data_IF_939871674562
#
_entry.id   IF_939871674562
#
_cell.length_a   1.000
_cell.length_b   1.000
_cell.length_c   1.000
_cell.angle_alpha   90.00
_cell.angle_beta   90.00
_cell.angle_gamma   90.00
#
_symmetry.space_group_name_H-M   'P 1'
#
loop_
_entity.id
_entity.type
_entity.pdbx_description
1 polymer ?
#
# COMPACT_ATOMS: atom_id res chain seq x y z
N UNK A 1 -53.34 -33.22 36.55
CA UNK A 1 -52.97 -34.28 36.23
C UNK A 1 -51.47 -34.32 35.07
N UNK A 2 -50.34 -34.96 35.22
CA UNK A 2 -49.64 -35.49 34.54
C UNK A 2 -48.86 -34.68 33.97
N UNK A 3 -48.02 -34.56 33.72
CA UNK A 3 -46.46 -35.47 34.10
C UNK A 3 -45.73 -34.88 32.70
N UNK A 4 -44.32 -33.76 33.09
CA UNK A 4 -43.42 -34.45 32.66
C UNK A 4 -42.55 -35.24 31.27
N UNK A 5 -41.63 -34.30 30.89
CA UNK A 5 -40.38 -34.52 29.84
C UNK A 5 -39.17 -33.95 29.98
N UNK A 6 -38.21 -34.49 30.60
CA UNK A 6 -37.22 -34.53 30.63
C UNK A 6 -36.47 -34.32 29.28
N UNK A 7 -35.53 -33.53 29.07
CA UNK A 7 -33.94 -33.80 29.66
C UNK A 7 -33.31 -33.05 27.82
N UNK A 8 -32.35 -32.86 27.38
CA UNK A 8 -31.47 -32.41 26.69
C UNK A 8 -30.30 -31.55 27.10
N UNK A 9 -29.80 -31.90 27.56
CA UNK A 9 -28.56 -31.00 27.76
C UNK A 9 -27.36 -31.97 26.72
N UNK A 10 -27.23 -31.14 25.60
CA UNK A 10 -25.96 -31.47 25.02
C UNK A 10 -24.78 -30.65 25.35
N UNK A 11 -24.13 -30.86 26.46
CA UNK A 11 -22.44 -30.59 26.60
C UNK A 11 -21.88 -31.25 25.51
N UNK A 12 -21.06 -30.98 24.90
CA UNK A 12 -20.15 -31.46 24.23
C UNK A 12 -19.39 -29.86 23.80
N UNK A 13 -18.82 -29.76 24.63
CA UNK A 13 -17.31 -28.87 24.43
C UNK A 13 -15.86 -29.91 23.56
N UNK A 14 -16.62 -29.44 22.22
CA UNK A 14 -15.20 -29.61 21.42
C UNK A 14 -13.86 -29.07 22.03
N UNK A 15 -13.41 -29.86 22.30
CA UNK A 15 -11.53 -29.62 22.48
C UNK A 15 -11.13 -29.06 21.43
N UNK A 16 -10.95 -27.74 21.38
CA UNK A 16 -9.92 -27.20 20.19
C UNK A 16 -8.66 -27.19 21.44
N UNK A 17 -8.14 -28.61 20.59
CA UNK A 17 -6.55 -29.43 20.63
C UNK A 17 -5.74 -28.00 19.70
N UNK A 18 -5.07 -27.02 20.75
CA UNK A 18 -4.29 -26.23 20.31
C UNK A 18 -3.08 -27.26 19.30
N UNK A 19 -2.88 -26.75 18.23
CA UNK A 19 -2.22 -27.07 17.65
C UNK A 19 -0.67 -26.55 18.48
N UNK A 20 -0.02 -27.37 18.88
CA UNK A 20 1.53 -26.78 19.68
C UNK A 20 2.12 -25.57 18.73
N UNK A 21 2.93 -25.25 18.98
CA UNK A 21 3.91 -24.32 18.82
C UNK A 21 4.61 -24.80 18.39
N UNK A 22 4.81 -25.88 17.39
CA UNK A 22 6.07 -26.68 16.44
C UNK A 22 7.36 -25.31 16.46
N UNK A 23 8.06 -25.17 16.58
CA UNK A 23 9.04 -24.39 16.40
C UNK A 23 9.48 -24.62 14.61
N UNK A 24 8.82 -23.79 14.17
CA UNK A 24 9.44 -24.30 12.80
C UNK A 24 11.23 -24.21 12.69
N UNK A 25 11.82 -25.00 12.31
CA UNK A 25 13.28 -24.90 12.22
C UNK A 25 13.87 -23.81 11.65
N UNK A 26 14.12 -22.90 12.29
CA UNK A 26 15.05 -21.83 12.28
C UNK A 26 16.07 -22.10 11.12
N UNK A 27 16.09 -21.29 9.35
CA UNK A 27 16.99 -21.66 8.84
C UNK A 27 16.52 -22.40 7.73
N UNK A 28 15.72 -22.55 6.85
CA UNK A 28 15.53 -23.04 5.55
C UNK A 28 14.71 -22.14 5.19
N UNK A 29 15.06 -21.25 3.87
CA UNK A 29 14.35 -20.49 3.13
C UNK A 29 13.60 -20.84 2.53
N UNK A 30 12.28 -21.09 2.09
CA UNK A 30 11.74 -22.13 1.22
C UNK A 30 12.20 -22.05 0.00
N UNK A 31 13.08 -23.02 -0.47
CA UNK A 31 13.78 -22.78 -1.87
C UNK A 31 12.68 -22.70 -3.13
N UNK A 32 11.09 -22.76 -2.97
CA UNK A 32 10.21 -22.01 -3.80
C UNK A 32 9.54 -20.72 -3.82
N UNK A 33 10.49 -19.91 -3.31
CA UNK A 33 9.37 -18.47 -3.36
C UNK A 33 9.59 -18.24 -4.56
N UNK A 34 8.68 -17.80 -5.39
CA UNK A 34 8.29 -17.12 -6.32
C UNK A 34 8.93 -15.65 -6.33
N UNK A 35 9.71 -14.79 -7.47
CA UNK A 35 10.05 -13.70 -7.46
C UNK A 35 9.53 -12.98 -7.99
N UNK A 36 8.60 -12.15 -8.15
CA UNK A 36 8.02 -11.37 -9.34
C UNK A 36 8.23 -10.77 -10.17
N UNK A 37 10.00 -10.05 -9.64
CA UNK A 37 10.55 -9.88 -10.81
C UNK A 37 10.96 -10.30 -11.71
N UNK A 38 11.34 -11.96 -11.69
CA UNK A 38 11.95 -12.71 -12.88
C UNK A 38 10.80 -13.81 -12.98
N UNK A 39 9.71 -13.76 -12.64
CA UNK A 39 8.76 -14.93 -12.87
C UNK A 39 8.13 -14.71 -13.83
N UNK A 40 7.87 -15.44 -15.05
CA UNK A 40 7.56 -15.84 -15.90
C UNK A 40 8.53 -15.23 -17.69
N UNK A 41 7.81 -14.62 -18.04
CA UNK A 41 8.44 -14.05 -19.66
C UNK A 41 8.28 -12.15 -19.61
N UNK A 42 9.45 -11.86 -20.07
CA UNK A 42 9.10 -10.68 -20.49
C UNK A 42 7.99 -10.18 -21.85
N UNK A 43 7.23 -9.21 -21.53
CA UNK A 43 6.14 -8.57 -22.39
C UNK A 43 6.10 -6.80 -22.40
N UNK A 44 5.94 -6.60 -23.93
CA UNK A 44 5.42 -5.04 -23.54
C UNK A 44 4.86 -4.99 -22.61
N UNK A 45 4.83 -3.48 -22.47
CA UNK A 45 4.31 -2.78 -21.29
C UNK A 45 2.92 -1.92 -22.15
N UNK A 46 2.88 -2.12 -23.40
CA UNK A 46 1.98 -0.84 -24.19
C UNK A 46 2.55 0.71 -24.06
N UNK A 47 3.59 0.98 -23.18
CA UNK A 47 4.12 2.16 -22.93
C UNK A 47 5.58 2.00 -22.81
N UNK A 48 6.59 3.14 -23.17
CA UNK A 48 8.03 3.32 -22.55
C UNK A 48 8.57 4.47 -21.04
N UNK A 49 8.42 3.77 -19.92
CA UNK A 49 8.63 3.80 -18.88
C UNK A 49 9.93 5.21 -19.15
N UNK A 50 10.77 4.75 -19.79
CA UNK A 50 11.91 5.43 -20.08
C UNK A 50 11.27 7.01 -20.36
N UNK A 51 10.94 7.41 -21.09
CA UNK A 51 10.14 8.28 -21.73
C UNK A 51 8.80 9.17 -20.61
N UNK A 52 9.32 8.57 -19.67
CA UNK A 52 8.54 9.40 -18.07
C UNK A 52 8.00 11.06 -18.25
N UNK A 53 7.31 11.71 -18.19
CA UNK A 53 7.20 12.76 -18.51
C UNK A 53 6.69 13.28 -16.74
N UNK A 54 6.22 12.45 -16.28
CA UNK A 54 6.51 12.66 -14.75
C UNK A 54 7.38 12.08 -14.28
N UNK A 55 8.05 12.12 -13.44
CA UNK A 55 8.84 12.08 -12.24
C UNK A 55 8.79 12.32 -10.90
N UNK A 56 8.86 11.36 -9.52
CA UNK A 56 7.83 11.67 -8.33
C UNK A 56 9.38 10.43 -7.96
N UNK A 57 9.07 11.33 -6.68
CA UNK A 57 9.52 10.55 -5.16
C UNK A 57 8.48 10.58 -4.29
N UNK A 58 8.31 9.40 -3.40
CA UNK A 58 7.34 8.83 -2.76
C UNK A 58 8.58 8.01 -1.09
N UNK A 59 8.89 9.18 -0.53
CA UNK A 59 9.54 8.38 0.49
C UNK A 59 8.53 8.40 2.20
N UNK A 60 8.75 7.41 2.33
CA UNK A 60 7.74 6.96 3.46
C UNK A 60 8.71 7.09 4.67
N UNK A 61 8.85 7.59 5.61
CA UNK A 61 9.31 7.53 6.62
C UNK A 61 8.53 8.07 8.18
N UNK A 62 9.32 8.59 9.42
CA UNK A 62 8.63 9.46 10.47
C UNK A 62 9.03 10.39 10.95
N UNK A 63 8.27 11.39 12.07
CA UNK A 63 9.02 12.10 12.42
C UNK A 63 8.16 12.30 13.65
N UNK A 64 8.95 12.98 14.82
CA UNK A 64 7.97 12.81 15.86
C UNK A 64 7.29 14.66 15.47
N UNK A 65 5.78 14.84 16.58
CA UNK A 65 4.97 15.66 15.93
C UNK A 65 3.87 15.44 16.31
N UNK A 66 2.93 16.29 15.78
CA UNK A 66 1.70 16.44 16.57
C UNK A 66 0.85 15.95 15.29
N UNK A 67 -0.16 14.81 15.95
CA UNK A 67 -1.44 14.40 14.62
C UNK A 67 -2.74 14.53 15.78
N UNK A 68 -3.81 15.29 14.81
CA UNK A 68 -4.78 15.36 15.54
C UNK A 68 -4.83 15.25 17.41
N UNK A 69 -4.01 16.76 17.37
CA UNK A 69 -3.44 17.45 18.48
C UNK A 69 -2.98 16.23 19.90
N UNK A 70 -2.38 15.59 19.32
CA UNK A 70 -1.87 14.80 20.20
C UNK A 70 0.03 14.36 19.43
N UNK A 71 0.70 14.11 20.97
CA UNK A 71 2.28 14.14 20.50
C UNK A 71 2.31 13.07 20.19
N UNK A 72 3.33 12.66 19.22
CA UNK A 72 3.50 10.95 19.18
C UNK A 72 5.12 11.54 17.28
N UNK A 73 5.19 10.22 17.69
CA UNK A 73 5.85 9.81 16.75
C UNK A 73 5.46 9.36 15.00
N UNK A 74 5.10 10.39 13.91
CA UNK A 74 3.94 10.19 12.74
C UNK A 74 4.58 10.00 11.68
N UNK A 75 3.49 9.66 10.46
CA UNK A 75 3.71 9.15 9.64
C UNK A 75 4.09 10.65 8.55
N UNK A 76 5.24 10.42 7.49
CA UNK A 76 6.16 11.28 6.54
C UNK A 76 5.64 10.66 5.49
N UNK A 77 5.13 11.64 4.35
CA UNK A 77 5.70 11.39 2.73
C UNK A 77 6.43 12.37 2.52
N UNK A 78 8.01 12.28 1.89
CA UNK A 78 8.66 13.51 1.59
C UNK A 78 8.88 14.03 2.58
N UNK A 79 8.85 13.74 3.83
CA UNK A 79 9.84 14.22 5.46
C UNK A 79 8.18 15.14 5.76
N UNK A 80 7.11 15.16 5.02
CA UNK A 80 5.59 16.20 5.81
C UNK A 80 4.83 15.49 6.27
N UNK A 81 3.89 15.96 7.51
CA UNK A 81 3.24 15.10 7.81
C UNK A 81 1.69 15.65 7.42
N UNK A 82 0.96 14.38 7.22
CA UNK A 82 -0.32 15.45 6.96
C UNK A 82 -0.94 16.21 7.87
N UNK A 83 -1.87 17.10 7.63
CA UNK A 83 -2.23 17.35 5.89
C UNK A 83 -1.48 17.43 4.87
N UNK A 84 -0.15 18.32 5.26
CA UNK A 84 0.64 19.14 4.34
C UNK A 84 1.55 18.01 3.89
N UNK A 85 0.69 16.80 3.52
CA UNK A 85 1.75 15.56 2.30
C UNK A 85 1.94 16.35 1.16
N UNK A 86 3.10 15.76 0.10
CA UNK A 86 3.24 16.62 -1.39
C UNK A 86 1.92 15.52 -2.00
N UNK A 87 1.23 16.74 -2.56
CA UNK A 87 -0.18 16.27 -4.16
C UNK A 87 0.96 15.67 -4.90
N UNK A 88 0.50 14.63 -6.05
CA UNK A 88 1.33 14.06 -7.05
C UNK A 88 0.91 14.69 -8.23
N UNK A 89 0.92 15.66 -9.29
CA UNK A 89 -0.14 16.23 -10.03
C UNK A 89 0.45 15.79 -11.36
N UNK A 90 -0.66 15.26 -12.36
CA UNK A 90 -0.18 14.40 -13.15
C UNK A 90 -1.65 15.82 -14.35
N UNK A 91 -0.86 15.66 -15.65
CA UNK A 91 -2.13 15.62 -17.10
C UNK A 91 -1.86 14.30 -17.42
N UNK A 92 -3.47 13.75 -18.05
CA UNK A 92 -3.73 13.22 -18.98
C UNK A 92 -3.13 12.56 -19.77
N UNK A 93 -2.53 11.33 -19.92
CA UNK A 93 -1.80 10.70 -21.15
C UNK A 93 -0.07 10.75 -20.29
N UNK A 94 0.08 11.48 -19.29
CA UNK A 94 1.42 11.49 -18.97
C UNK A 94 2.04 10.33 -18.34
N UNK A 95 3.32 9.69 -18.58
CA UNK A 95 4.09 8.87 -18.36
C UNK A 95 4.18 9.25 -17.30
N UNK A 96 3.95 8.19 -16.33
CA UNK A 96 4.55 8.44 -14.47
C UNK A 96 5.60 7.54 -14.36
N UNK A 97 6.91 8.31 -14.18
CA UNK A 97 7.85 7.01 -12.55
C UNK A 97 7.75 7.54 -11.54
N UNK A 98 7.76 6.74 -10.40
CA UNK A 98 7.71 7.08 -8.65
C UNK A 98 8.70 6.12 -8.21
N UNK A 99 9.48 6.32 -7.58
CA UNK A 99 10.33 5.62 -6.56
C UNK A 99 9.70 5.44 -5.13
N UNK A 100 9.78 4.83 -4.95
CA UNK A 100 8.67 4.55 -3.51
C UNK A 100 10.20 3.89 -2.57
N UNK A 101 10.43 4.77 -1.84
CA UNK A 101 11.13 4.14 -0.79
C UNK A 101 10.85 4.11 0.86
N UNK A 102 10.65 3.12 1.10
CA UNK A 102 10.30 2.90 3.34
C UNK A 102 11.87 3.09 4.20
N UNK A 103 11.96 3.67 5.17
CA UNK A 103 12.63 4.03 5.93
C UNK A 103 11.56 4.12 7.20
N UNK A 104 10.88 3.52 7.63
CA UNK A 104 9.71 3.94 8.66
C UNK A 104 9.79 2.89 9.65
N UNK A 105 10.36 1.86 9.29
CA UNK A 105 11.11 0.72 10.32
C UNK A 105 9.64 -0.27 10.33
N UNK A 106 8.71 -0.13 9.51
CA UNK A 106 7.38 -1.00 8.97
C UNK A 106 7.30 -0.89 8.13
N UNK A 107 6.34 -2.22 7.45
CA UNK A 107 5.66 -2.81 6.27
C UNK A 107 4.50 -1.76 5.99
N UNK A 108 4.46 -1.06 4.76
CA UNK A 108 3.27 -0.48 4.14
C UNK A 108 2.57 -1.24 2.86
N UNK A 109 1.77 -2.01 2.97
CA UNK A 109 0.22 -1.78 1.45
C UNK A 109 0.74 -0.48 1.36
N UNK A 110 1.06 -0.11 0.03
CA UNK A 110 0.96 1.24 -0.62
C UNK A 110 -0.97 1.02 -1.37
N UNK A 111 -1.02 1.83 -1.88
CA UNK A 111 -2.34 1.28 -2.44
C UNK A 111 -2.92 2.40 -3.09
N UNK A 112 -2.94 2.75 -4.53
CA UNK A 112 -3.29 3.58 -5.38
C UNK A 112 -4.60 4.00 -5.94
N UNK A 113 -5.41 4.11 -6.22
CA UNK A 113 -6.65 4.11 -6.57
C UNK A 113 -6.59 4.84 -7.63
N UNK A 114 -7.57 3.93 -8.22
CA UNK A 114 -8.25 4.19 -9.85
C UNK A 114 -7.17 4.05 -11.20
N UNK A 115 -5.72 3.35 -10.19
CA UNK A 115 -4.55 3.42 -11.58
C UNK A 115 -4.03 1.75 -11.26
N UNK A 116 -3.46 0.68 -11.91
CA UNK A 116 -2.29 -0.21 -12.06
C UNK A 116 -1.53 0.29 -12.42
N UNK A 117 0.07 0.13 -11.35
CA UNK A 117 1.19 0.22 -11.55
C UNK A 117 1.97 -1.04 -12.05
N UNK A 118 3.09 -0.64 -13.03
CA UNK A 118 3.69 -2.05 -13.15
C UNK A 118 5.07 -1.48 -12.64
N UNK A 119 5.66 -2.60 -11.82
CA UNK A 119 7.29 -2.72 -10.98
C UNK A 119 8.21 -2.90 -11.84
N UNK A 120 9.00 -1.95 -11.94
CA UNK A 120 10.29 -1.63 -12.72
C UNK A 120 11.52 -2.07 -11.94
N UNK A 121 11.74 -2.60 -10.84
CA UNK A 121 12.39 -2.69 -9.96
C UNK A 121 12.34 -2.41 -8.10
N UNK A 122 13.22 -3.48 -7.54
CA UNK A 122 13.08 -3.59 -6.04
C UNK A 122 14.28 -3.41 -5.82
N UNK A 123 14.79 -2.72 -5.05
CA UNK A 123 16.27 -2.42 -4.35
C UNK A 123 17.18 -2.56 -5.62
N UNK A 124 17.04 -1.89 -6.34
CA UNK A 124 18.00 -1.55 -7.52
C UNK A 124 17.95 -3.14 -8.73
N UNK A 125 17.23 -4.04 -8.25
CA UNK A 125 16.79 -5.08 -9.13
C UNK A 125 15.80 -4.86 -10.26
N UNK A 126 16.52 -4.96 -11.28
CA UNK A 126 15.78 -4.88 -12.53
C UNK A 126 14.48 -5.84 -12.27
N UNK A 127 12.96 -5.66 -12.65
CA UNK A 127 12.08 -6.32 -13.70
C UNK A 127 12.60 -7.49 -15.03
N UNK A 128 12.76 -8.65 -14.53
CA UNK A 128 13.46 -9.47 -16.07
C UNK A 128 11.94 -9.99 -16.27
N UNK A 129 10.91 -10.49 -15.61
CA UNK A 129 10.08 -11.46 -16.33
C UNK A 129 9.10 -11.12 -16.91
N UNK A 130 7.50 -11.58 -16.48
CA UNK A 130 6.16 -10.91 -16.99
C UNK A 130 6.21 -9.60 -15.93
N UNK A 131 5.69 -8.14 -16.68
CA UNK A 131 5.24 -7.45 -16.49
C UNK A 131 4.53 -8.02 -14.80
N UNK A 132 4.82 -7.13 -13.89
CA UNK A 132 4.48 -7.19 -12.49
C UNK A 132 3.32 -6.40 -12.44
N UNK A 133 1.91 -5.85 -12.89
CA UNK A 133 0.77 -5.37 -12.80
C UNK A 133 0.26 -5.62 -11.01
N UNK A 134 0.52 -4.16 -10.02
CA UNK A 134 -0.62 -4.35 -8.84
C UNK A 134 -1.05 -3.16 -8.76
N UNK A 135 -1.89 -2.43 -8.48
CA UNK A 135 -3.07 -1.77 -7.46
C UNK A 135 -2.12 -1.73 -5.81
N UNK A 136 -2.17 -2.54 -5.79
CA UNK A 136 -1.67 -2.51 -4.11
C UNK A 136 0.10 -3.10 -3.95
N UNK A 137 0.95 -2.45 -3.74
CA UNK A 137 2.52 -2.48 -3.12
C UNK A 137 2.70 -2.75 -1.77
N UNK A 138 3.41 -3.85 -1.52
CA UNK A 138 3.93 -4.21 -0.05
C UNK A 138 5.35 -3.92 -0.07
N UNK A 139 5.71 -2.11 0.15
CA UNK A 139 7.13 -2.14 0.43
C UNK A 139 7.22 -2.26 1.87
N UNK A 140 8.14 -3.29 2.08
CA UNK A 140 8.79 -3.74 3.64
C UNK A 140 9.97 -2.23 3.76
N UNK A 141 10.60 -2.22 5.10
CA UNK A 141 11.37 -1.41 5.77
C UNK A 141 12.85 -1.34 4.92
N UNK A 142 12.87 -0.52 4.92
CA UNK A 142 14.36 -0.28 3.53
C UNK A 142 13.98 -0.40 2.41
N UNK A 143 12.98 -0.93 1.86
CA UNK A 143 12.97 -1.15 0.37
C UNK A 143 13.00 0.18 -0.34
N UNK A 144 13.43 -0.42 -1.44
CA UNK A 144 12.87 0.85 -2.64
C UNK A 144 12.53 0.41 -3.71
N UNK A 145 11.42 1.14 -4.36
CA UNK A 145 10.44 0.30 -5.22
C UNK A 145 11.01 1.50 -6.84
N UNK A 146 10.96 0.85 -7.52
CA UNK A 146 10.55 2.00 -9.14
C UNK A 146 9.45 1.07 -9.58
N UNK A 147 8.53 2.25 -9.82
CA UNK A 147 7.14 1.39 -10.58
C UNK A 147 6.68 3.04 -11.79
N UNK A 148 5.70 2.21 -12.80
CA UNK A 148 5.31 3.15 -13.79
C UNK A 148 4.03 2.96 -14.01
N UNK A 149 3.74 3.93 -14.73
CA UNK A 149 1.90 3.63 -15.44
C UNK A 149 1.79 5.18 -16.05
N UNK A 150 0.74 4.76 -16.42
CA UNK A 150 0.30 6.02 -18.32
C UNK A 150 -0.70 5.98 -16.50
N UNK A 151 -1.26 7.81 -16.89
CA UNK A 151 -2.29 8.46 -16.41
C UNK A 151 -3.42 8.44 -17.35
N UNK A 152 -4.24 7.83 -17.49
CA UNK A 152 -5.17 7.58 -18.09
C UNK A 152 -6.54 7.70 -17.67
N UNK A 153 -6.92 7.74 -16.54
CA UNK A 153 -8.16 7.77 -15.36
C UNK A 153 -7.90 8.83 -15.00
N UNK A 154 -8.49 10.35 -15.73
CA UNK A 154 -8.69 11.40 -14.98
C UNK A 154 -9.86 11.59 -13.86
N UNK A 155 -8.94 12.05 -12.46
CA UNK A 155 -10.16 12.32 -11.52
C UNK A 155 -8.94 12.92 -10.40
N UNK A 156 -8.76 12.65 -9.14
CA UNK A 156 -8.40 12.94 -7.74
C UNK A 156 -8.32 11.63 -7.05
N UNK A 157 -7.44 11.08 -6.78
CA UNK A 157 -7.18 9.45 -6.89
C UNK A 157 -6.60 9.29 -5.21
N UNK A 158 -7.21 8.91 -4.12
CA UNK A 158 -6.37 8.59 -2.90
C UNK A 158 -5.52 7.27 -3.34
N UNK A 159 -4.20 7.94 -2.40
CA UNK A 159 -2.47 7.31 -2.44
C UNK A 159 -2.63 6.58 -0.87
N UNK A 160 -2.65 5.44 -0.69
CA UNK A 160 -2.81 5.77 1.20
C UNK A 160 -2.11 4.04 1.10
N UNK A 161 -1.60 3.88 2.81
CA UNK A 161 -0.72 2.92 3.38
C UNK A 161 -2.38 1.93 3.58
N UNK A 162 -2.74 0.87 2.75
CA UNK A 162 -3.48 -0.06 3.21
C UNK A 162 -3.73 -0.97 4.82
N UNK A 163 -3.25 -0.81 5.36
CA UNK A 163 -2.98 -0.82 6.50
C UNK A 163 -3.77 0.12 7.64
N UNK A 164 -4.89 0.12 7.31
CA UNK A 164 -5.70 0.90 7.98
C UNK A 164 -5.75 2.09 9.54
N UNK A 165 -4.94 1.70 10.55
CA UNK A 165 -4.51 2.73 11.31
C UNK A 165 -3.17 3.44 10.97
N UNK A 166 -2.43 3.22 9.61
CA UNK A 166 -1.52 4.16 9.25
C UNK A 166 -2.32 4.78 8.50
N UNK A 167 -2.93 5.22 7.34
CA UNK A 167 -3.68 6.09 7.15
C UNK A 167 -4.54 6.57 7.55
N UNK A 168 -5.19 6.24 8.77
CA UNK A 168 -5.75 7.19 9.54
C UNK A 168 -4.91 7.75 10.48
N UNK A 169 -3.34 7.73 10.60
CA UNK A 169 -2.50 8.26 11.34
C UNK A 169 -1.83 9.37 10.54
N UNK A 170 -2.28 9.20 9.06
CA UNK A 170 -1.84 10.43 7.98
C UNK A 170 -0.81 9.95 6.81
N UNK A 171 -0.72 8.47 6.47
CA UNK A 171 -0.17 7.92 5.72
C UNK A 171 -0.92 7.61 4.37
N UNK A 172 -1.44 9.54 3.95
CA UNK A 172 -2.17 9.27 3.14
C UNK A 172 -1.79 10.62 2.15
N UNK A 173 -2.13 10.63 0.53
CA UNK A 173 -1.72 11.86 -0.21
C UNK A 173 -2.74 11.50 -1.52
N UNK A 174 -2.55 12.10 -2.15
CA UNK A 174 -3.84 11.68 -2.99
C UNK A 174 -3.07 12.31 -4.97
N UNK A 175 -3.15 11.19 -6.14
CA UNK A 175 -3.16 11.77 -7.66
C UNK A 175 -4.02 12.56 -8.33
N UNK A 176 -4.10 13.88 -8.18
CA UNK A 176 -5.06 14.86 -9.02
C UNK A 176 -4.27 14.81 -10.16
N UNK A 177 -5.12 14.91 -11.06
CA UNK A 177 -5.40 14.99 -12.69
C UNK A 177 -5.64 16.83 -12.82
N UNK A 178 -4.45 17.71 -13.68
CA UNK A 178 -5.02 18.95 -14.28
C UNK A 178 -6.19 19.09 -14.99
N UNK A 179 -6.95 20.34 -14.23
CA UNK A 179 -8.50 20.79 -14.92
C UNK A 179 -8.98 19.88 -13.88
N UNK A 180 -9.44 18.80 -13.44
CA UNK A 180 -10.22 17.94 -12.26
C UNK A 180 -10.28 18.86 -10.89
N UNK A 181 -11.38 19.01 -10.62
CA UNK A 181 -11.63 20.28 -9.39
C UNK A 181 -12.61 19.52 -8.33
N UNK A 182 -12.64 19.78 -7.07
CA UNK A 182 -13.60 19.39 -5.95
C UNK A 182 -14.35 20.10 -5.36
N UNK A 183 -15.71 20.33 -4.67
CA UNK A 183 -16.04 21.02 -3.46
C UNK A 183 -15.61 20.31 -1.93
N UNK A 184 -14.94 19.01 -2.32
CA UNK A 184 -14.50 18.15 -0.87
C UNK A 184 -12.78 18.98 -0.38
N UNK A 185 -12.70 19.44 0.50
CA UNK A 185 -11.70 20.22 1.15
C UNK A 185 -10.60 18.90 1.62
N UNK A 186 -9.20 18.66 0.71
CA UNK A 186 -8.28 17.75 0.68
C UNK A 186 -7.66 17.87 1.90
N UNK A 187 -7.22 17.11 2.98
CA UNK A 187 -6.37 17.52 4.06
C UNK A 187 -6.99 17.72 4.92
N UNK A 188 -8.63 18.35 4.87
CA UNK A 188 -9.21 19.05 6.10
C UNK A 188 -9.73 18.11 7.27
N UNK A 189 -10.37 18.12 7.78
CA UNK A 189 -11.21 17.70 9.56
C UNK A 189 -12.01 16.50 8.40
N UNK A 190 -11.47 15.02 7.50
CA UNK A 190 -12.89 14.51 6.33
C UNK A 190 -13.24 13.89 7.67
N UNK A 191 -14.89 13.79 7.14
CA UNK A 191 -15.54 12.50 7.40
C UNK A 191 -15.39 11.46 6.79
N UNK A 192 -14.16 11.60 5.60
CA UNK A 192 -14.07 10.13 5.27
C UNK A 192 -12.65 9.46 5.67
N UNK A 193 -13.13 8.38 5.47
CA UNK A 193 -12.08 7.73 6.54
C UNK A 193 -11.74 6.91 4.60
N UNK A 194 -10.28 6.15 4.72
CA UNK A 194 -9.66 5.32 4.40
C UNK A 194 -10.58 4.01 4.04
N UNK A 195 -10.71 3.68 2.94
CA UNK A 195 -11.33 2.41 2.51
C UNK A 195 -10.84 1.48 3.13
#
# INVERSE_FOLDING_TARGET
MRQLGRGGRCATACPCRGAGDGDAPAGAEPRDRVDLLSYGSPKALGFDPAKATRVFRYDIGRRPGFFDGKPGLWWTINGHQYPNVPMFVVTEGDVVRMTIKNTSGQVHPMHLHGHHVVVLSRNGVRATGSPWWTDSLNVEDKETYEIAFVADNPGIWMDHCHNLPHAAQGLVTHLMYTGVSTKYHLGGTPDNQPE
#
